data_IF_586229715358
#
_entry.id   IF_586229715358
#
_cell.length_a   1.000
_cell.length_b   1.000
_cell.length_c   1.000
_cell.angle_alpha   90.00
_cell.angle_beta   90.00
_cell.angle_gamma   90.00
#
_symmetry.space_group_name_H-M   'P 1'
#
loop_
_entity.id
_entity.type
_entity.pdbx_description
1 polymer ?
#
# COMPACT_ATOMS: atom_id res chain seq x y z
N UNK A 1 -1.30 2.19 -12.85
CA UNK A 1 -1.86 3.99 -12.59
C UNK A 1 -1.25 4.40 -11.41
N UNK A 2 -0.40 5.11 -11.12
CA UNK A 2 0.62 5.64 -9.86
C UNK A 2 -0.08 7.30 -9.34
N UNK A 3 0.33 7.39 -8.31
CA UNK A 3 0.02 8.66 -7.29
C UNK A 3 1.40 9.19 -6.65
N UNK A 4 0.90 10.35 -6.09
CA UNK A 4 1.72 10.99 -5.41
C UNK A 4 2.03 10.56 -3.86
N UNK A 5 3.19 9.83 -3.43
CA UNK A 5 2.82 9.56 -1.87
C UNK A 5 2.16 10.45 -1.15
N UNK A 6 0.97 10.71 -0.17
CA UNK A 6 0.28 11.86 0.37
C UNK A 6 0.66 11.55 1.97
N UNK A 7 2.35 11.82 1.71
CA UNK A 7 3.08 11.87 3.38
C UNK A 7 3.71 13.02 3.34
N UNK A 8 3.36 14.18 4.06
CA UNK A 8 4.40 14.93 4.75
C UNK A 8 5.95 14.58 5.35
N UNK A 9 6.86 14.81 4.79
CA UNK A 9 8.43 14.42 5.05
C UNK A 9 9.45 15.11 4.33
N UNK A 10 10.66 14.77 4.91
CA UNK A 10 11.82 14.85 3.68
C UNK A 10 11.78 13.39 2.70
N UNK A 11 11.89 14.35 1.42
CA UNK A 11 11.57 13.30 0.02
C UNK A 11 13.07 12.07 0.42
N UNK A 12 14.00 12.56 1.01
CA UNK A 12 15.14 11.00 1.84
C UNK A 12 14.83 10.42 2.39
N UNK A 13 13.66 10.40 3.43
CA UNK A 13 13.41 9.82 4.11
C UNK A 13 11.96 8.91 3.95
N UNK A 14 11.78 8.73 2.50
CA UNK A 14 10.27 8.50 1.40
C UNK A 14 10.69 7.75 0.39
N UNK A 15 12.12 7.80 0.22
CA UNK A 15 12.93 7.04 -1.10
C UNK A 15 11.88 5.82 -1.49
N UNK A 16 11.90 5.31 -0.11
CA UNK A 16 12.24 3.76 -0.23
C UNK A 16 10.69 3.18 0.40
N UNK A 17 9.59 4.47 0.48
CA UNK A 17 8.24 3.83 0.56
C UNK A 17 7.67 3.70 -0.51
N UNK A 18 6.56 2.45 -1.05
CA UNK A 18 6.67 2.17 -2.10
C UNK A 18 5.03 1.30 -1.45
N UNK A 19 3.82 2.15 -1.90
CA UNK A 19 2.51 1.36 -1.87
C UNK A 19 1.81 1.09 -2.83
N UNK A 20 1.72 -0.37 -3.06
CA UNK A 20 1.15 -0.95 -4.27
C UNK A 20 -0.48 -1.62 -4.10
N UNK A 21 -1.00 -1.32 -4.39
CA UNK A 21 -2.68 -1.36 -4.38
C UNK A 21 -3.31 -1.82 -5.42
N UNK A 22 -4.39 -2.59 -5.33
CA UNK A 22 -4.97 -3.02 -5.86
C UNK A 22 -6.82 -3.22 -5.63
N UNK A 23 -7.36 -2.31 -7.11
CA UNK A 23 -8.79 -1.82 -6.80
C UNK A 23 -9.42 -3.07 -7.77
N UNK A 24 -10.99 -2.99 -7.30
CA UNK A 24 -11.64 -3.39 -8.63
C UNK A 24 -12.38 -2.17 -9.10
N UNK A 25 -12.52 -1.85 -10.26
CA UNK A 25 -13.75 -0.89 -10.44
C UNK A 25 -15.36 -1.54 -10.75
N UNK A 26 -15.61 -0.87 -10.21
CA UNK A 26 -17.76 -0.94 -9.61
C UNK A 26 -18.19 -1.10 -11.32
N UNK A 27 -18.70 -1.75 -11.28
CA UNK A 27 -19.84 -2.58 -11.94
C UNK A 27 -18.69 -3.12 -13.96
N UNK A 28 -17.78 -3.12 -13.43
CA UNK A 28 -16.66 -3.93 -14.76
C UNK A 28 -16.28 -4.91 -14.12
N UNK A 29 -15.02 -4.75 -13.48
CA UNK A 29 -14.64 -5.96 -13.19
C UNK A 29 -14.62 -6.62 -11.18
N UNK A 30 -15.93 -5.84 -10.81
CA UNK A 30 -15.69 -6.61 -9.40
C UNK A 30 -16.69 -7.54 -9.10
N UNK A 31 -17.42 -8.16 -10.15
CA UNK A 31 -17.89 -9.37 -9.87
C UNK A 31 -16.75 -10.64 -9.70
N UNK A 32 -16.91 -11.64 -9.00
CA UNK A 32 -15.81 -12.46 -8.94
C UNK A 32 -14.49 -12.19 -8.46
N UNK A 33 -14.25 -10.64 -8.06
CA UNK A 33 -12.82 -10.09 -7.90
C UNK A 33 -12.66 -10.62 -6.50
N UNK A 34 -12.64 -11.42 -5.70
CA UNK A 34 -12.12 -11.85 -4.26
C UNK A 34 -10.96 -12.63 -4.68
N UNK A 35 -11.21 -13.86 -5.34
CA UNK A 35 -9.92 -14.75 -5.81
C UNK A 35 -8.70 -13.94 -5.95
N UNK A 36 -9.45 -12.84 -7.00
CA UNK A 36 -8.05 -12.29 -7.97
C UNK A 36 -7.42 -11.16 -6.54
N UNK A 37 -8.13 -10.68 -5.94
CA UNK A 37 -7.70 -9.85 -4.72
C UNK A 37 -6.56 -10.86 -3.38
N UNK A 38 -7.33 -12.18 -2.98
CA UNK A 38 -6.53 -12.98 -2.63
C UNK A 38 -4.82 -13.19 -3.24
N UNK A 39 -5.21 -13.31 -4.87
CA UNK A 39 -4.20 -13.84 -5.70
C UNK A 39 -3.23 -12.97 -5.39
N UNK A 40 -3.46 -11.21 -5.36
CA UNK A 40 -2.33 -10.33 -5.29
C UNK A 40 -1.85 -10.28 -4.30
N UNK A 41 -2.46 -10.42 -3.13
CA UNK A 41 -1.68 -10.48 -1.84
C UNK A 41 -0.54 -11.63 -1.58
N UNK A 42 -1.38 -13.05 -2.07
CA UNK A 42 -0.41 -13.89 -2.22
C UNK A 42 0.96 -13.68 -2.42
N UNK A 43 0.64 -12.97 -4.09
CA UNK A 43 2.22 -12.93 -4.68
C UNK A 43 2.88 -11.73 -4.07
N UNK A 44 2.20 -10.83 -3.30
CA UNK A 44 2.79 -9.93 -3.07
C UNK A 44 3.96 -10.68 -1.69
N UNK A 45 3.21 -11.72 -0.64
CA UNK A 45 3.99 -12.14 0.16
C UNK A 45 5.54 -12.49 -0.40
N UNK A 46 5.23 -13.05 -1.22
CA UNK A 46 6.95 -13.64 -2.06
C UNK A 46 8.06 -12.84 -2.27
N UNK A 47 7.37 -11.15 -2.50
CA UNK A 47 8.42 -10.50 -2.43
C UNK A 47 8.90 -9.76 -0.93
N UNK A 48 8.41 -10.55 0.70
CA UNK A 48 8.49 -9.84 1.32
C UNK A 48 8.50 -8.27 1.88
N UNK A 49 6.98 -8.01 1.67
CA UNK A 49 6.59 -6.39 2.18
C UNK A 49 6.32 -6.70 3.40
N UNK A 50 6.62 -5.33 3.83
CA UNK A 50 6.81 -4.88 5.26
C UNK A 50 5.29 -4.63 5.82
N UNK A 51 4.17 -4.65 5.02
CA UNK A 51 2.95 -4.50 5.49
C UNK A 51 2.29 -5.00 4.35
N UNK A 52 0.90 -5.41 4.72
CA UNK A 52 -0.27 -6.16 3.45
C UNK A 52 -1.37 -6.09 4.50
N UNK A 53 -2.55 -5.36 3.87
CA UNK A 53 -3.86 -5.62 4.06
C UNK A 53 -5.09 -5.10 3.09
N UNK A 54 -6.12 -5.30 4.01
CA UNK A 54 -7.54 -5.08 3.20
C UNK A 54 -7.86 -3.53 3.25
N UNK A 55 -8.36 -3.24 3.13
CA UNK A 55 -9.22 -1.75 3.31
C UNK A 55 -10.24 -1.70 4.18
N UNK A 56 -10.85 -2.95 4.10
CA UNK A 56 -12.40 -3.42 5.00
C UNK A 56 -11.71 -4.34 6.46
N UNK A 57 -10.83 -5.00 6.14
CA UNK A 57 -10.25 -5.80 7.55
C UNK A 57 -8.81 -5.41 8.13
N UNK A 58 -8.28 -4.31 7.72
CA UNK A 58 -7.18 -4.19 7.97
C UNK A 58 -5.59 -5.32 7.50
N UNK A 59 -4.85 -4.63 8.37
CA UNK A 59 -3.29 -5.02 8.22
C UNK A 59 -3.10 -6.85 8.59
N UNK A 60 -1.69 -7.07 8.03
CA UNK A 60 -1.23 -8.17 8.93
C UNK A 60 -0.51 -8.12 10.26
N UNK A 61 -0.15 -6.85 10.47
CA UNK A 61 -0.22 -6.46 12.13
C UNK A 61 -1.37 -6.62 12.66
N UNK A 62 -1.84 -7.14 13.53
CA UNK A 62 -3.15 -6.96 14.40
C UNK A 62 -3.28 -7.00 16.05
N UNK A 63 -4.26 -6.18 16.56
CA UNK A 63 -4.35 -6.05 17.75
C UNK A 63 -4.58 -7.34 18.75
N UNK A 64 -3.55 -7.94 19.35
CA UNK A 64 -4.04 -8.56 20.46
C UNK A 64 -5.80 -8.65 20.82
N UNK A 65 -6.50 -9.29 20.94
CA UNK A 65 -8.06 -9.32 21.78
C UNK A 65 -7.52 -9.47 23.44
N UNK A 66 -6.26 -10.53 23.77
CA UNK A 66 -6.01 -10.75 25.02
C UNK A 66 -4.87 -10.08 25.28
N UNK A 67 -4.98 -8.57 25.58
CA UNK A 67 -4.15 -7.95 26.16
C UNK A 67 -4.35 -7.98 28.15
N UNK A 68 -3.77 -8.46 28.48
CA UNK A 68 -2.82 -8.98 29.76
C UNK A 68 -1.49 -8.06 30.39
N UNK A 69 -1.84 -7.55 31.11
CA UNK A 69 0.07 -6.93 31.76
C UNK A 69 1.09 -7.59 31.55
N UNK A 70 0.91 -9.03 31.40
CA UNK A 70 1.83 -10.05 30.59
C UNK A 70 2.21 -9.92 29.61
N UNK A 71 1.35 -9.26 28.75
CA UNK A 71 1.14 -9.48 27.18
C UNK A 71 2.63 -8.56 26.89
N UNK A 72 3.08 -7.76 27.50
CA UNK A 72 4.21 -6.67 27.14
C UNK A 72 5.55 -8.08 26.97
N UNK A 73 5.42 -8.73 27.42
CA UNK A 73 7.08 -9.69 27.68
C UNK A 73 6.85 -10.92 26.85
N UNK A 74 5.48 -11.23 26.58
CA UNK A 74 5.42 -12.76 25.98
C UNK A 74 4.15 -12.83 25.10
N UNK A 75 4.16 -11.34 24.37
CA UNK A 75 3.46 -11.32 23.06
C UNK A 75 4.29 -11.44 22.13
N UNK A 76 4.06 -12.29 21.24
CA UNK A 76 4.51 -12.93 19.53
C UNK A 76 4.10 -11.95 19.03
N UNK A 77 5.28 -11.17 18.29
CA UNK A 77 5.28 -10.13 17.06
C UNK A 77 5.16 -11.42 15.99
N UNK A 78 4.30 -11.24 15.77
CA UNK A 78 3.84 -12.82 14.39
C UNK A 78 2.99 -12.19 13.55
N UNK A 79 3.42 -11.66 12.36
CA UNK A 79 1.98 -11.30 11.70
C UNK A 79 1.27 -12.13 10.52
N UNK A 80 -0.21 -11.54 10.43
CA UNK A 80 -1.10 -12.82 10.37
C UNK A 80 -1.79 -12.82 9.60
N UNK A 81 -0.59 -12.83 7.83
CA UNK A 81 -0.62 -12.76 6.69
C UNK A 81 -1.96 -13.82 6.25
N UNK A 82 -1.72 -14.82 6.34
CA UNK A 82 -3.18 -15.82 5.61
C UNK A 82 -4.43 -15.26 6.44
N UNK A 83 -4.28 -15.04 7.43
CA UNK A 83 -5.70 -14.39 7.95
C UNK A 83 -5.77 -12.94 7.09
N UNK A 84 -4.47 -12.02 7.10
CA UNK A 84 -5.90 -11.25 5.80
C UNK A 84 -5.92 -11.80 4.40
N UNK A 85 -5.30 -12.49 3.73
CA UNK A 85 -5.92 -13.05 2.69
C UNK A 85 -7.32 -13.57 2.81
N UNK A 86 -7.19 -14.61 3.53
CA UNK A 86 -8.65 -15.52 3.87
C UNK A 86 -9.72 -14.24 4.29
N UNK A 87 -9.89 -13.34 4.65
CA UNK A 87 -10.71 -12.08 5.45
C UNK A 87 -11.46 -11.75 4.48
N UNK A 88 -10.45 -11.62 3.30
CA UNK A 88 -11.11 -10.99 2.03
C UNK A 88 -12.13 -11.62 1.71
N UNK A 89 -13.57 -11.03 1.87
CA UNK A 89 -14.63 -11.55 1.57
C UNK A 89 -16.00 -10.42 0.87
N UNK A 90 -15.07 -9.63 0.13
CA UNK A 90 -16.09 -8.74 -0.63
C UNK A 90 -15.43 -7.80 -1.59
N UNK A 91 -15.32 -6.91 -2.77
CA UNK A 91 -14.77 -6.05 -3.42
C UNK A 91 -14.53 -4.88 -2.74
N UNK A 92 -13.37 -4.70 -2.06
CA UNK A 92 -12.77 -3.89 -1.55
C UNK A 92 -10.96 -3.68 -2.31
N UNK A 93 -9.91 -3.21 -1.70
CA UNK A 93 -8.57 -2.63 -2.31
C UNK A 93 -7.91 -2.94 -0.87
N UNK A 94 -7.28 -4.15 -1.61
CA UNK A 94 -5.83 -4.35 -0.75
C UNK A 94 -4.91 -3.53 -1.73
N UNK A 95 -3.67 -3.52 -0.48
CA UNK A 95 -2.44 -3.09 -0.86
C UNK A 95 -1.16 -3.95 0.16
N UNK A 96 0.08 -4.20 -0.56
CA UNK A 96 0.96 -4.17 0.03
C UNK A 96 2.08 -3.31 0.07
N UNK A 97 3.18 -2.92 1.21
CA UNK A 97 3.86 -2.04 1.19
C UNK A 97 5.29 -2.93 1.18
N UNK A 98 6.18 -1.87 0.73
CA UNK A 98 7.51 -2.40 0.30
C UNK A 98 8.34 -1.25 0.86
N UNK A 99 9.98 -1.59 1.19
CA UNK A 99 10.62 -0.51 2.07
C UNK A 99 11.44 -0.67 0.71
N UNK A 100 11.76 -1.03 -0.28
CA UNK A 100 12.84 -1.57 -1.52
C UNK A 100 12.19 -1.43 -2.50
N UNK A 101 12.90 -0.71 -3.48
CA UNK A 101 12.54 -0.72 -4.95
C UNK A 101 12.62 -1.92 -5.74
N UNK A 102 13.70 -3.35 -5.64
CA UNK A 102 13.63 -3.90 -5.91
C UNK A 102 12.49 -5.29 -5.83
N UNK A 103 12.21 -5.32 -4.75
CA UNK A 103 10.86 -6.13 -4.16
C UNK A 103 9.56 -5.24 -4.71
N UNK A 104 9.13 -4.21 -5.40
CA UNK A 104 8.28 -3.19 -5.97
C UNK A 104 8.68 -4.10 -7.68
N UNK A 105 10.07 -3.72 -8.05
CA UNK A 105 9.79 -4.01 -9.86
C UNK A 105 9.76 -5.45 -10.15
N UNK A 106 9.70 -6.75 -9.07
CA UNK A 106 9.57 -7.92 -8.82
C UNK A 106 7.96 -8.52 -8.89
N UNK A 107 7.84 -7.76 -8.32
CA UNK A 107 6.62 -7.78 -7.59
C UNK A 107 5.25 -7.52 -8.77
N UNK A 108 5.58 -5.85 -9.06
CA UNK A 108 4.94 -5.51 -10.28
C UNK A 108 5.26 -6.39 -11.76
N UNK A 109 6.35 -6.69 -11.97
CA UNK A 109 6.57 -7.41 -12.76
C UNK A 109 5.77 -8.62 -13.15
N UNK A 110 5.72 -9.29 -11.77
CA UNK A 110 4.63 -10.85 -11.81
C UNK A 110 3.64 -10.53 -12.18
N UNK A 111 2.73 -9.37 -11.01
CA UNK A 111 1.52 -8.99 -11.30
C UNK A 111 1.19 -9.06 -13.15
N UNK A 112 2.38 -8.35 -13.87
CA UNK A 112 1.78 -7.99 -14.96
C UNK A 112 1.54 -9.05 -15.77
N UNK A 113 2.63 -10.25 -15.50
CA UNK A 113 2.20 -11.75 -16.17
C UNK A 113 0.96 -12.32 -15.82
N UNK A 114 0.55 -12.41 -14.33
CA UNK A 114 -0.38 -12.74 -13.89
C UNK A 114 -1.58 -11.87 -14.42
N UNK A 115 -1.94 -10.75 -14.87
CA UNK A 115 -2.84 -10.50 -15.70
C UNK A 115 -4.20 -10.31 -14.82
N UNK A 116 -4.30 -9.95 -13.98
CA UNK A 116 -5.65 -10.93 -12.77
C UNK A 116 -6.98 -9.72 -13.20
N UNK A 117 -6.33 -8.99 -14.35
CA UNK A 117 -7.72 -7.68 -15.06
C UNK A 117 -8.24 -6.72 -13.87
N UNK A 118 -7.21 -6.72 -12.57
CA UNK A 118 -7.73 -5.69 -11.48
C UNK A 118 -7.38 -4.31 -12.15
N UNK A 119 -7.17 -2.90 -11.31
CA UNK A 119 -6.52 -2.02 -11.60
C UNK A 119 -5.28 -1.62 -10.79
N UNK A 120 -4.15 -1.63 -10.97
CA UNK A 120 -3.12 -1.42 -10.15
C UNK A 120 -2.41 0.09 -10.19
N UNK A 121 -2.27 0.63 -8.90
CA UNK A 121 -1.64 1.54 -8.61
C UNK A 121 -0.37 1.61 -7.06
N UNK A 122 0.44 2.19 -7.95
CA UNK A 122 1.30 2.18 -7.34
C UNK A 122 1.98 4.33 -6.35
N UNK A 123 1.94 3.81 -5.19
CA UNK A 123 1.79 5.29 -4.35
C UNK A 123 3.58 5.28 -4.45
N UNK A 124 3.75 6.53 -4.56
CA UNK A 124 5.50 6.31 -3.80
C UNK A 124 5.95 8.12 -4.28
N UNK A 125 7.02 8.85 -4.12
CA UNK A 125 7.51 9.62 -4.51
C UNK A 125 7.09 9.42 -6.23
N UNK A 126 6.73 10.88 -6.83
CA UNK A 126 6.74 10.59 -8.26
C UNK A 126 7.69 10.44 -9.33
N UNK A 127 9.35 10.57 -8.86
CA UNK A 127 10.00 10.16 -9.85
C UNK A 127 10.52 8.59 -9.53
N UNK A 128 10.85 8.24 -7.99
CA UNK A 128 10.37 6.57 -7.62
C UNK A 128 9.83 5.65 -8.31
N UNK A 129 7.94 6.13 -8.69
CA UNK A 129 7.00 5.46 -9.23
C UNK A 129 7.65 5.69 -10.47
N UNK A 130 7.90 6.69 -11.62
CA UNK A 130 8.21 6.31 -12.47
C UNK A 130 9.53 5.81 -13.13
N UNK A 131 10.66 5.57 -12.68
CA UNK A 131 11.65 4.68 -12.45
C UNK A 131 11.57 3.53 -12.08
N UNK A 132 10.46 2.74 -11.44
CA UNK A 132 10.14 1.96 -10.86
C UNK A 132 9.72 0.74 -12.61
N UNK A 133 8.66 1.78 -13.02
CA UNK A 133 7.67 1.55 -14.27
C UNK A 133 8.33 1.48 -15.25
N UNK A 134 9.52 2.50 -15.64
CA UNK A 134 9.97 2.49 -16.29
C UNK A 134 10.99 1.30 -16.78
N UNK A 135 11.59 0.90 -15.77
CA UNK A 135 12.91 -0.40 -15.46
C UNK A 135 12.04 -1.76 -15.76
N UNK A 136 10.96 -1.45 -15.39
CA UNK A 136 9.95 -2.84 -15.90
C UNK A 136 9.54 -3.03 -17.42
N UNK A 137 9.77 -1.71 -18.05
CA UNK A 137 9.35 -1.84 -19.10
C UNK A 137 8.12 -1.35 -19.24
N UNK A 138 7.06 -0.67 -18.05
CA UNK A 138 6.05 -0.42 -18.16
C UNK A 138 6.04 1.04 -18.48
N UNK A 139 4.83 1.68 -19.41
CA UNK A 139 4.78 2.41 -19.44
C UNK A 139 3.53 2.74 -18.40
N UNK A 140 3.38 4.07 -17.43
CA UNK A 140 2.21 4.47 -16.14
C UNK A 140 1.25 4.82 -17.26
N UNK A 141 0.04 4.51 -16.88
CA UNK A 141 -1.09 5.20 -17.76
C UNK A 141 -1.61 6.50 -17.38
N UNK A 142 -1.33 6.88 -15.94
CA UNK A 142 -1.26 8.44 -15.32
C UNK A 142 -1.24 8.49 -13.88
N UNK A 143 -0.89 9.67 -13.81
CA UNK A 143 -0.15 10.26 -12.72
C UNK A 143 -1.49 11.34 -11.30
N UNK A 144 -1.27 10.96 -10.80
CA UNK A 144 -2.27 11.76 -9.55
C UNK A 144 -1.21 12.50 -8.78
N UNK A 145 -1.63 13.71 -9.00
CA UNK A 145 -0.77 14.66 -8.10
C UNK A 145 -1.31 15.04 -6.88
N UNK A 146 -1.35 15.02 -5.61
CA UNK A 146 -1.29 16.36 -4.58
C UNK A 146 -0.34 17.25 -4.30
N UNK A 147 -1.03 18.26 -4.62
CA UNK A 147 -0.36 19.61 -3.72
C UNK A 147 -0.05 19.64 -2.40
N UNK A 148 1.20 20.65 -2.68
CA UNK A 148 1.29 20.71 -0.50
C UNK A 148 0.47 21.55 -0.67
N UNK A 149 0.11 22.12 1.38
CA UNK A 149 -0.48 22.94 1.91
C UNK A 149 -0.86 24.27 0.86
N UNK A 150 -2.27 24.75 0.89
CA UNK A 150 -1.66 25.99 0.52
C UNK A 150 -2.95 26.84 1.65
N UNK A 151 -3.01 28.42 2.07
CA UNK A 151 -3.85 29.35 2.80
C UNK A 151 -2.95 29.44 3.71
N UNK A 152 -3.46 29.00 5.10
CA UNK A 152 -3.14 29.72 6.49
C UNK A 152 -1.66 28.66 6.81
N UNK A 153 -1.39 28.27 6.56
CA UNK A 153 -0.26 27.10 6.35
C UNK A 153 0.65 27.49 8.01
N UNK A 154 0.36 28.87 8.63
CA UNK A 154 0.76 29.16 10.19
C UNK A 154 -0.04 28.56 11.29
N UNK A 155 -0.96 28.13 10.81
CA UNK A 155 -2.30 27.10 11.84
C UNK A 155 -1.88 25.97 11.51
N UNK A 156 -1.08 25.15 10.98
CA UNK A 156 -1.37 23.72 10.61
C UNK A 156 -0.30 23.22 12.08
N UNK A 157 -0.64 21.93 12.22
CA UNK A 157 0.23 21.40 13.75
C UNK A 157 1.73 21.35 12.89
N UNK A 158 2.55 21.40 14.33
CA UNK A 158 4.09 21.04 13.88
C UNK A 158 4.38 20.22 13.14
N UNK A 159 5.03 20.26 12.44
CA UNK A 159 5.94 19.09 11.46
C UNK A 159 6.00 17.64 11.98
N UNK A 160 6.28 17.09 12.96
CA UNK A 160 6.42 15.58 13.83
C UNK A 160 4.54 15.20 13.46
N UNK A 161 3.70 16.20 14.15
CA UNK A 161 2.35 15.71 13.96
C UNK A 161 1.98 15.53 12.51
N UNK A 162 2.34 16.03 11.62
CA UNK A 162 2.08 16.34 9.94
C UNK A 162 2.58 14.97 9.43
N UNK A 163 3.88 14.78 10.14
CA UNK A 163 4.58 13.58 9.06
C UNK A 163 3.57 12.20 9.92
N UNK A 164 3.16 11.99 10.36
CA UNK A 164 2.73 10.95 10.77
C UNK A 164 0.75 11.09 10.66
N UNK A 165 0.00 12.27 10.60
CA UNK A 165 -0.99 12.83 10.47
C UNK A 165 -1.34 12.77 9.16
N UNK A 166 -0.41 12.94 7.80
CA UNK A 166 -0.48 12.94 6.81
C UNK A 166 -0.35 11.27 6.34
N UNK A 167 -1.23 10.75 5.69
CA UNK A 167 -1.29 9.21 5.02
C UNK A 167 -1.83 9.15 3.39
N UNK A 168 -3.09 9.78 3.68
CA UNK A 168 -4.10 9.67 2.63
C UNK A 168 -4.35 10.70 1.93
N UNK A 169 -3.73 12.09 1.78
CA UNK A 169 -3.14 13.34 1.23
C UNK A 169 -4.52 14.10 2.05
N UNK A 170 -5.40 13.62 3.32
CA UNK A 170 -6.58 14.37 3.57
C UNK A 170 -5.45 14.77 5.18
N UNK A 171 -4.54 16.33 5.23
CA UNK A 171 -4.35 16.74 5.99
C UNK A 171 -4.94 18.15 6.37
#
# INVERSE_FOLDING_TARGET
MTNTLHRYGDSRTLQNDFIVFAIPCRGYNDKDCVPKLREFLRMAVKHNPVNIGDGSKGGMYRPSKELNPLAHWTRKNEPAIEEVVEKVSNPTTVAAVFDNREAVENFVGELRKADLGLSINISALVDRAQECCHDIGLNRHSVEYSLGFMGKTDRLADRQVLELSTMCGHG
#
